data_IF_255246489483
#
_entry.id   IF_255246489483
#
_cell.length_a   1.000
_cell.length_b   1.000
_cell.length_c   1.000
_cell.angle_alpha   90.00
_cell.angle_beta   90.00
_cell.angle_gamma   90.00
#
_symmetry.space_group_name_H-M   'P 1'
#
loop_
_entity.id
_entity.type
_entity.pdbx_description
1 polymer ?
#
# COMPACT_ATOMS: atom_id res chain seq x y z
N UNK A 1 -4.09 -2.04 -11.86
CA UNK A 1 -2.59 -3.15 -12.28
C UNK A 1 -2.59 -4.12 -11.26
N UNK A 2 -3.32 -5.28 -11.49
CA UNK A 2 -3.36 -6.61 -11.65
C UNK A 2 -1.91 -7.50 -11.75
N UNK A 3 -1.60 -8.50 -11.46
CA UNK A 3 -0.48 -9.17 -11.70
C UNK A 3 -1.18 -9.86 -12.86
N UNK A 4 -2.17 -10.95 -12.92
CA UNK A 4 -3.12 -11.20 -13.90
C UNK A 4 -3.30 -10.15 -15.07
N UNK A 5 -3.81 -9.17 -15.16
CA UNK A 5 -3.78 -7.72 -15.96
C UNK A 5 -2.56 -7.90 -16.60
N UNK A 6 -1.58 -7.45 -15.92
CA UNK A 6 -0.23 -7.43 -16.71
C UNK A 6 0.13 -8.84 -17.58
N UNK A 7 0.02 -10.41 -16.79
CA UNK A 7 -0.01 -10.63 -18.05
C UNK A 7 -0.75 -11.08 -18.69
N UNK A 8 -2.59 -10.53 -18.63
CA UNK A 8 -3.14 -10.37 -20.23
C UNK A 8 -2.22 -9.46 -21.27
N UNK A 9 -1.94 -8.53 -20.85
CA UNK A 9 -1.17 -7.09 -21.43
C UNK A 9 -0.10 -7.95 -22.10
N UNK A 10 0.77 -8.53 -21.27
CA UNK A 10 1.91 -8.89 -22.03
C UNK A 10 1.20 -10.14 -23.17
N UNK A 11 0.96 -10.94 -23.10
CA UNK A 11 0.47 -11.85 -24.12
C UNK A 11 -0.30 -11.13 -25.47
N UNK A 12 -1.16 -10.04 -25.09
CA UNK A 12 -1.51 -9.29 -26.32
C UNK A 12 -0.50 -8.62 -26.82
N UNK A 13 0.75 -7.87 -26.08
CA UNK A 13 1.84 -7.26 -26.95
C UNK A 13 2.81 -6.86 -25.76
N UNK A 14 4.03 -7.38 -25.88
CA UNK A 14 5.07 -7.19 -24.84
C UNK A 14 5.91 -5.92 -24.93
N UNK A 15 5.42 -4.95 -26.11
CA UNK A 15 6.42 -4.09 -26.39
C UNK A 15 5.04 -2.39 -25.85
N UNK A 16 4.05 -2.87 -25.02
CA UNK A 16 3.20 -1.96 -24.20
C UNK A 16 4.05 -1.20 -23.77
N UNK A 17 3.94 0.26 -23.27
CA UNK A 17 4.44 1.08 -22.36
C UNK A 17 5.01 0.75 -20.94
N UNK A 18 3.99 -0.69 -20.66
CA UNK A 18 4.25 -1.31 -19.14
C UNK A 18 5.11 -2.17 -19.59
N UNK A 19 5.99 -2.60 -20.29
CA UNK A 19 7.11 -3.86 -21.00
C UNK A 19 8.21 -2.32 -21.24
N UNK A 20 8.79 -1.90 -19.98
CA UNK A 20 10.02 -1.12 -20.50
C UNK A 20 11.09 -1.63 -19.87
N UNK A 21 12.32 -0.73 -20.14
CA UNK A 21 13.61 -1.11 -18.79
C UNK A 21 13.29 -0.35 -17.35
N UNK A 22 13.01 1.11 -17.48
CA UNK A 22 12.81 1.64 -16.42
C UNK A 22 11.88 1.11 -15.18
N UNK A 23 10.52 0.92 -15.35
CA UNK A 23 9.47 0.57 -14.23
C UNK A 23 9.18 -1.02 -14.50
N UNK A 24 9.10 -1.38 -15.58
CA UNK A 24 8.30 -2.98 -15.42
C UNK A 24 9.66 -3.88 -15.73
N UNK A 25 10.55 -3.80 -15.81
CA UNK A 25 11.20 -5.24 -15.84
C UNK A 25 12.09 -5.06 -14.71
N UNK A 26 12.74 -6.54 -14.19
CA UNK A 26 13.24 -6.71 -13.10
C UNK A 26 14.66 -6.07 -13.01
N UNK A 27 15.61 -5.82 -13.68
CA UNK A 27 16.49 -5.01 -13.63
C UNK A 27 16.56 -4.01 -15.11
N UNK A 28 16.91 -2.90 -14.95
CA UNK A 28 17.37 -2.11 -16.36
C UNK A 28 17.83 -2.43 -17.65
N UNK A 29 18.92 -3.51 -16.92
CA UNK A 29 19.94 -4.04 -17.57
C UNK A 29 19.68 -5.52 -18.59
N UNK A 30 18.17 -5.60 -18.23
CA UNK A 30 17.59 -7.30 -18.72
C UNK A 30 17.43 -7.45 -20.09
N UNK A 31 17.55 -8.21 -20.37
CA UNK A 31 17.74 -8.65 -21.95
C UNK A 31 16.22 -8.63 -22.50
N UNK A 32 15.97 -7.91 -23.81
CA UNK A 32 14.70 -7.46 -24.14
C UNK A 32 14.11 -8.01 -25.59
N UNK A 33 15.35 -8.62 -26.26
CA UNK A 33 15.66 -8.85 -27.59
C UNK A 33 14.21 -9.97 -27.76
N UNK A 34 14.05 -11.00 -27.22
CA UNK A 34 12.98 -11.84 -27.71
C UNK A 34 11.78 -11.54 -26.86
N UNK A 35 11.06 -12.58 -27.01
CA UNK A 35 9.47 -12.53 -26.50
C UNK A 35 10.38 -13.59 -25.09
N UNK A 36 11.24 -14.26 -25.28
CA UNK A 36 11.28 -15.09 -24.42
C UNK A 36 12.35 -14.55 -23.14
N UNK A 37 13.11 -13.68 -23.95
CA UNK A 37 14.19 -12.56 -22.90
C UNK A 37 13.17 -11.84 -22.04
N UNK A 38 12.11 -11.45 -22.64
CA UNK A 38 11.06 -10.15 -21.98
C UNK A 38 10.27 -10.61 -21.21
N UNK A 39 9.98 -12.63 -20.87
CA UNK A 39 9.11 -12.64 -20.15
C UNK A 39 9.99 -12.81 -18.83
N UNK A 40 11.09 -13.20 -19.38
CA UNK A 40 12.45 -13.06 -17.91
C UNK A 40 12.53 -12.16 -17.14
N UNK A 41 12.26 -11.06 -18.28
CA UNK A 41 12.97 -9.73 -17.68
C UNK A 41 11.56 -8.76 -17.02
N UNK A 42 10.16 -9.25 -17.19
CA UNK A 42 9.54 -9.05 -16.61
C UNK A 42 9.07 -9.78 -15.58
N UNK A 43 9.26 -10.77 -15.25
CA UNK A 43 8.58 -11.70 -14.36
C UNK A 43 8.19 -11.60 -13.11
N UNK A 44 8.69 -10.45 -12.10
CA UNK A 44 8.31 -9.68 -11.11
C UNK A 44 6.92 -8.86 -11.19
N UNK A 45 6.95 -8.20 -12.73
CA UNK A 45 5.94 -8.16 -12.76
C UNK A 45 4.44 -8.57 -13.59
N UNK A 46 5.05 -9.80 -14.27
CA UNK A 46 3.95 -10.56 -14.42
C UNK A 46 3.65 -11.63 -13.18
N UNK A 47 4.27 -11.92 -12.39
CA UNK A 47 4.18 -13.05 -11.45
C UNK A 47 3.18 -12.29 -10.11
N UNK A 48 4.22 -11.18 -9.67
CA UNK A 48 3.55 -10.40 -8.63
C UNK A 48 3.21 -9.13 -8.71
N UNK A 49 2.85 -8.55 -10.15
CA UNK A 49 2.35 -7.07 -10.45
C UNK A 49 3.39 -6.12 -10.00
N UNK A 50 4.68 -5.86 -9.67
CA UNK A 50 5.72 -5.39 -9.00
C UNK A 50 6.60 -4.70 -10.44
N UNK A 51 6.75 -3.46 -10.00
CA UNK A 51 7.66 -2.55 -10.64
C UNK A 51 9.22 -2.28 -9.95
N UNK A 52 9.99 -2.19 -10.47
CA UNK A 52 11.34 -1.87 -9.56
C UNK A 52 10.99 -0.49 -9.40
N UNK A 53 11.22 0.20 -8.41
CA UNK A 53 12.05 1.33 -7.96
C UNK A 53 13.34 1.19 -7.08
N UNK A 54 14.37 1.80 -7.90
CA UNK A 54 15.73 2.18 -7.70
C UNK A 54 15.54 3.36 -6.67
N UNK A 55 16.15 3.46 -5.54
CA UNK A 55 16.39 4.12 -4.94
C UNK A 55 18.27 4.34 -4.43
N UNK A 56 18.70 5.71 -4.46
CA UNK A 56 20.03 5.70 -3.74
C UNK A 56 19.93 5.43 -2.34
N UNK A 57 20.87 4.65 -2.11
CA UNK A 57 21.70 4.70 -0.41
C UNK A 57 21.36 6.43 0.27
N UNK A 58 20.88 6.95 1.12
CA UNK A 58 20.78 7.88 2.34
C UNK A 58 22.72 8.08 2.50
N UNK A 59 22.98 9.44 1.71
CA UNK A 59 24.06 10.41 1.65
C UNK A 59 24.85 10.65 3.16
N UNK A 60 23.72 11.07 3.92
CA UNK A 60 24.19 11.01 5.22
C UNK A 60 23.11 10.53 5.88
N UNK A 61 23.19 10.67 7.48
CA UNK A 61 22.17 10.37 8.77
C UNK A 61 22.44 9.05 8.23
N UNK A 62 23.02 7.90 7.79
CA UNK A 62 22.30 6.39 7.46
C UNK A 62 23.35 5.95 8.70
N UNK A 63 22.45 5.23 9.39
CA UNK A 63 22.56 4.43 10.33
C UNK A 63 22.89 2.86 10.47
N UNK A 64 22.90 2.34 9.12
CA UNK A 64 22.80 0.96 8.71
C UNK A 64 23.59 0.82 8.01
N UNK A 65 24.30 -0.18 7.17
CA UNK A 65 24.68 -0.62 6.39
C UNK A 65 24.33 -2.08 5.10
N UNK A 66 24.25 -2.38 4.22
CA UNK A 66 23.77 -3.59 3.54
C UNK A 66 25.08 -4.48 3.78
N UNK A 67 25.02 -5.46 4.81
CA UNK A 67 25.67 -6.27 4.94
C UNK A 67 25.93 -7.63 3.91
N UNK A 68 24.78 -7.68 3.16
CA UNK A 68 24.47 -8.98 2.47
C UNK A 68 23.12 -9.14 1.51
N UNK A 69 23.25 -9.23 0.41
CA UNK A 69 22.26 -9.36 -0.30
C UNK A 69 22.06 -10.57 -1.67
N UNK A 70 21.03 -11.20 -0.92
CA UNK A 70 20.28 -12.54 -1.70
C UNK A 70 19.56 -12.07 -3.12
N UNK A 71 19.83 -11.70 -3.75
CA UNK A 71 19.40 -11.30 -5.32
C UNK A 71 19.30 -12.03 -6.96
N UNK A 72 18.05 -12.78 -6.52
CA UNK A 72 17.80 -13.55 -7.61
C UNK A 72 17.94 -13.08 -9.13
N UNK A 73 18.03 -11.55 -8.87
CA UNK A 73 18.33 -11.30 -10.01
C UNK A 73 19.73 -10.75 -11.03
N UNK A 74 20.02 -10.04 -10.01
CA UNK A 74 21.39 -9.65 -9.95
C UNK A 74 21.38 -7.70 -10.24
N UNK A 75 20.01 -7.48 -9.94
CA UNK A 75 19.93 -6.24 -10.13
C UNK A 75 20.44 -5.03 -9.35
N UNK A 76 20.79 -5.86 -7.85
CA UNK A 76 21.28 -4.96 -6.93
C UNK A 76 22.72 -5.27 -6.66
N UNK A 77 23.41 -6.55 -7.16
CA UNK A 77 24.22 -6.52 -7.39
C UNK A 77 25.21 -6.38 -8.74
N UNK A 78 24.67 -5.69 -10.02
CA UNK A 78 24.93 -5.11 -10.64
C UNK A 78 25.88 -4.27 -10.53
N UNK A 79 26.96 -3.73 -10.88
CA UNK A 79 28.29 -2.95 -10.18
C UNK A 79 27.78 -0.93 -10.87
N UNK A 80 26.81 -1.56 -12.20
CA UNK A 80 26.63 -0.43 -13.19
C UNK A 80 25.10 0.46 -12.66
N UNK A 81 24.29 -0.50 -11.92
CA UNK A 81 22.94 0.09 -11.90
C UNK A 81 22.39 -0.11 -10.15
N UNK A 82 23.64 -1.10 -9.23
CA UNK A 82 23.00 -1.72 -8.05
C UNK A 82 24.19 -0.78 -6.89
N UNK A 83 24.46 -1.52 -5.83
CA UNK A 83 25.05 -1.10 -4.75
C UNK A 83 26.63 -1.28 -5.41
N UNK A 84 26.98 -0.01 -4.96
CA UNK A 84 28.91 0.49 -4.85
C UNK A 84 29.59 0.01 -4.16
N UNK A 85 28.66 -0.51 -2.60
CA UNK A 85 29.44 -0.42 -1.42
C UNK A 85 27.81 -0.93 -0.37
N UNK A 86 28.72 -1.38 1.19
CA UNK A 86 27.43 -1.55 1.88
C UNK A 86 27.17 -0.18 2.24
N UNK A 87 27.08 1.16 1.57
CA UNK A 87 26.46 2.32 2.23
C UNK A 87 26.35 3.55 1.00
N UNK A 88 26.26 2.79 -0.04
CA UNK A 88 27.00 3.64 -1.83
C UNK A 88 26.28 2.69 -2.44
N UNK A 89 25.58 3.48 -3.43
CA UNK A 89 24.86 3.36 -4.40
C UNK A 89 23.30 2.78 -4.65
N UNK A 90 22.66 2.20 -5.49
CA UNK A 90 20.98 1.95 -5.69
C UNK A 90 20.73 0.88 -5.18
N UNK A 91 20.03 0.83 -4.30
CA UNK A 91 19.15 -0.05 -4.13
C UNK A 91 17.65 -0.44 -4.84
N UNK A 92 17.50 -1.47 -5.75
CA UNK A 92 16.06 -1.51 -6.43
C UNK A 92 15.47 -2.82 -5.40
N UNK A 93 14.43 -2.06 -5.12
CA UNK A 93 13.02 -2.57 -4.23
C UNK A 93 11.94 -2.66 -5.57
N UNK A 94 10.94 -3.76 -5.19
CA UNK A 94 9.75 -4.22 -5.86
C UNK A 94 8.41 -4.04 -5.19
N UNK A 95 8.03 -2.79 -5.67
CA UNK A 95 6.54 -2.88 -5.59
C UNK A 95 5.45 -2.51 -6.16
N UNK A 96 3.91 -2.70 -5.47
CA UNK A 96 3.14 -3.10 -6.13
C UNK A 96 2.73 -1.70 -6.72
N UNK A 97 2.32 -0.84 -7.59
CA UNK A 97 2.11 0.12 -8.04
C UNK A 97 0.55 0.99 -6.97
N UNK A 98 0.83 2.13 -6.41
CA UNK A 98 0.02 2.58 -5.82
C UNK A 98 -1.30 2.99 -6.40
N UNK A 99 -2.86 2.95 -6.37
CA UNK A 99 -3.84 3.71 -7.13
C UNK A 99 -3.48 5.05 -7.15
N UNK A 100 -4.19 5.71 -8.93
CA UNK A 100 -3.78 6.83 -8.83
C UNK A 100 -5.24 7.93 -8.24
N UNK A 101 -5.94 7.15 -7.55
CA UNK A 101 -7.21 7.26 -7.47
C UNK A 101 -7.55 7.84 -5.91
N UNK A 102 -8.52 8.74 -5.46
CA UNK A 102 -9.07 8.86 -4.01
C UNK A 102 -7.57 9.27 -3.36
N UNK A 103 -6.75 10.15 -3.98
CA UNK A 103 -5.81 10.99 -3.23
C UNK A 103 -5.88 12.01 -2.62
N UNK A 104 -7.13 12.54 -2.67
CA UNK A 104 -7.20 13.66 -1.25
C UNK A 104 -7.54 13.12 -0.39
N UNK A 105 -7.61 11.70 -0.12
CA UNK A 105 -7.61 11.43 1.41
C UNK A 105 -6.08 10.39 2.08
N UNK A 106 -5.53 10.62 1.15
CA UNK A 106 -3.32 10.35 1.15
C UNK A 106 -3.08 11.61 2.53
N UNK A 107 -2.53 10.55 3.27
CA UNK A 107 -2.11 11.41 4.50
C UNK A 107 -0.26 11.40 3.92
N UNK A 108 0.40 10.20 2.97
CA UNK A 108 1.17 10.19 2.55
C UNK A 108 1.64 9.67 1.01
N UNK A 109 2.20 9.96 0.16
CA UNK A 109 2.20 9.62 -1.26
C UNK A 109 3.37 8.43 -1.34
N UNK A 110 3.28 7.51 -2.16
CA UNK A 110 3.99 6.78 -2.39
C UNK A 110 4.14 5.71 -0.73
N UNK A 111 4.37 4.27 -1.11
CA UNK A 111 4.81 3.31 0.09
C UNK A 111 5.34 3.49 1.16
N UNK A 112 6.96 4.38 0.90
CA UNK A 112 7.97 4.85 2.09
C UNK A 112 7.98 6.40 2.02
N UNK A 113 6.76 6.91 1.72
CA UNK A 113 6.44 7.93 2.07
C UNK A 113 7.63 9.36 1.63
N UNK A 114 8.23 9.01 0.26
CA UNK A 114 8.83 10.12 -0.46
C UNK A 114 8.62 11.40 -0.50
N UNK A 115 7.67 11.23 -1.33
CA UNK A 115 7.30 12.29 -2.00
C UNK A 115 6.14 13.07 -0.79
N UNK A 116 6.71 14.36 -1.37
CA UNK A 116 6.27 15.12 -0.22
C UNK A 116 5.09 15.89 -0.15
N UNK A 117 4.55 16.04 -1.41
CA UNK A 117 3.64 16.49 -2.11
C UNK A 117 2.98 16.37 -3.64
N UNK A 118 1.97 15.86 -4.45
CA UNK A 118 1.43 15.94 -5.30
C UNK A 118 2.44 16.59 -6.46
N UNK A 119 2.35 17.77 -6.13
CA UNK A 119 3.06 18.33 -6.95
C UNK A 119 4.47 18.06 -7.55
N UNK A 120 5.27 17.47 -6.80
CA UNK A 120 6.69 16.73 -6.62
C UNK A 120 6.56 15.58 -7.40
N UNK A 121 5.18 14.77 -7.03
CA UNK A 121 5.16 13.49 -7.30
C UNK A 121 4.46 13.67 -8.98
N UNK A 122 4.19 14.02 -9.39
CA UNK A 122 3.33 14.74 -10.45
C UNK A 122 4.42 14.68 -11.70
N UNK A 123 5.92 15.56 -11.23
CA UNK A 123 6.66 16.11 -11.87
C UNK A 123 8.04 15.20 -11.61
N UNK A 124 7.98 14.22 -10.87
CA UNK A 124 8.79 13.08 -10.68
C UNK A 124 8.59 11.98 -11.58
N UNK A 125 7.28 11.90 -11.61
CA UNK A 125 6.84 10.63 -12.53
C UNK A 125 6.95 11.39 -13.94
N UNK A 126 6.58 12.52 -14.41
CA UNK A 126 6.74 12.97 -15.42
C UNK A 126 8.32 12.55 -16.05
N UNK A 127 9.52 13.14 -15.77
CA UNK A 127 10.78 13.06 -15.78
C UNK A 127 11.18 11.73 -16.04
N UNK A 128 10.34 10.89 -14.99
CA UNK A 128 11.52 9.21 -14.51
C UNK A 128 10.58 8.51 -14.79
N UNK A 129 9.08 8.15 -14.76
CA UNK A 129 8.12 6.82 -15.61
C UNK A 129 8.15 7.17 -16.93
N UNK A 130 7.33 9.02 -17.67
CA UNK A 130 7.29 8.83 -18.83
C UNK A 130 8.55 9.20 -19.07
N UNK A 131 9.60 9.45 -18.66
CA UNK A 131 11.18 9.71 -19.52
C UNK A 131 11.09 11.04 -20.39
N UNK A 132 9.61 11.97 -19.85
CA UNK A 132 10.11 12.98 -20.75
C UNK A 132 11.25 13.95 -20.62
N UNK A 133 11.73 14.63 -22.22
CA UNK A 133 12.83 15.27 -21.84
C UNK A 133 12.79 16.71 -21.30
N UNK A 134 11.29 17.34 -21.20
CA UNK A 134 11.25 18.50 -20.64
C UNK A 134 10.33 18.39 -19.75
N UNK A 135 10.48 19.05 -18.07
CA UNK A 135 9.96 19.24 -17.30
C UNK A 135 8.05 19.68 -17.25
N UNK A 136 7.38 19.58 -16.55
CA UNK A 136 6.21 20.18 -16.44
C UNK A 136 5.88 21.60 -16.46
N UNK A 137 5.24 22.06 -17.00
CA UNK A 137 5.26 23.98 -16.54
C UNK A 137 4.15 23.98 -15.63
N UNK A 138 4.38 25.18 -14.63
CA UNK A 138 3.30 25.01 -13.49
C UNK A 138 1.71 25.28 -13.78
N UNK A 139 1.48 25.44 -14.71
CA UNK A 139 0.45 25.31 -15.18
C UNK A 139 -0.28 24.13 -15.72
N UNK A 140 0.93 23.09 -16.07
CA UNK A 140 0.97 22.03 -16.51
C UNK A 140 0.46 20.66 -15.29
N UNK A 141 1.70 21.08 -14.35
CA UNK A 141 1.37 20.65 -12.83
C UNK A 141 0.25 20.94 -12.00
N UNK A 142 -0.19 22.03 -11.76
CA UNK A 142 -1.86 22.61 -11.28
C UNK A 142 -2.62 21.82 -12.05
N UNK A 143 -3.14 21.70 -13.33
CA UNK A 143 -3.90 21.30 -13.87
C UNK A 143 -3.87 19.23 -13.63
N UNK A 144 -2.87 18.74 -13.66
CA UNK A 144 -2.39 17.50 -13.11
C UNK A 144 -2.76 17.36 -11.88
N UNK A 145 -2.26 17.76 -10.81
CA UNK A 145 -2.48 17.96 -9.49
C UNK A 145 -3.93 18.12 -9.03
N UNK A 146 -4.32 18.92 -9.98
CA UNK A 146 -6.54 19.35 -9.67
C UNK A 146 -7.00 18.37 -9.70
N UNK A 147 -6.80 17.84 -11.44
CA UNK A 147 -7.02 16.13 -11.34
C UNK A 147 -7.20 15.43 -10.87
N UNK A 148 -5.95 14.93 -10.62
CA UNK A 148 -5.78 14.26 -8.95
C UNK A 148 -6.60 14.01 -8.30
N UNK A 149 -6.60 15.44 -7.58
CA UNK A 149 -7.90 16.22 -6.07
C UNK A 149 -7.47 16.59 -5.48
N UNK A 150 -5.89 17.02 -5.45
CA UNK A 150 -5.45 17.59 -4.47
C UNK A 150 -5.07 17.20 -2.90
N UNK A 151 -3.87 16.67 -2.26
CA UNK A 151 -4.22 16.46 -1.24
C UNK A 151 -4.41 17.79 -0.02
N UNK A 152 -5.36 18.54 -0.05
CA UNK A 152 -6.07 19.75 0.85
C UNK A 152 -5.27 19.46 1.93
N UNK A 153 -5.83 18.38 2.86
CA UNK A 153 -5.57 18.48 4.06
C UNK A 153 -3.97 18.49 4.12
N UNK A 154 -3.19 18.64 3.22
CA UNK A 154 -1.70 18.30 3.96
C UNK A 154 -1.22 19.50 3.37
N UNK A 155 -1.64 19.91 1.86
CA UNK A 155 -1.08 21.39 1.27
C UNK A 155 -2.27 22.25 0.96
N UNK A 156 -2.87 23.06 1.95
CA UNK A 156 -3.93 24.11 1.95
C UNK A 156 -3.42 24.87 0.90
N UNK A 157 -2.71 25.40 0.86
CA UNK A 157 -1.99 27.32 0.47
C UNK A 157 -1.79 26.23 -1.19
N UNK A 158 -1.42 25.61 -1.48
CA UNK A 158 -0.76 25.09 -2.80
C UNK A 158 -2.24 24.45 -3.60
N UNK A 159 -3.07 24.09 -2.60
CA UNK A 159 -4.51 23.12 -3.55
C UNK A 159 -5.75 24.24 -2.85
N UNK A 160 -5.74 25.62 -2.63
CA UNK A 160 -6.57 27.12 -2.45
C UNK A 160 -7.09 27.00 -4.10
N UNK A 161 -6.91 26.17 -4.96
CA UNK A 161 -7.49 26.65 -6.32
C UNK A 161 -8.45 25.56 -7.11
N UNK A 162 -8.40 24.38 -6.37
CA UNK A 162 -8.46 22.87 -6.09
C UNK A 162 -9.89 23.36 -5.71
N UNK A 163 -11.18 22.78 -6.91
CA UNK A 163 -12.32 22.89 -6.17
C UNK A 163 -13.01 21.05 -5.07
N UNK A 164 -13.39 21.83 -4.19
CA UNK A 164 -14.14 20.98 -3.23
C UNK A 164 -14.73 19.75 -4.18
N UNK A 165 -14.41 18.18 -3.48
CA UNK A 165 -14.83 17.33 -4.41
C UNK A 165 -13.96 16.92 -5.71
N UNK A 166 -12.89 17.68 -5.65
CA UNK A 166 -12.22 17.35 -7.13
C UNK A 166 -11.30 16.29 -6.56
N UNK A 167 -11.00 15.43 -8.11
CA UNK A 167 -10.16 14.28 -7.94
C UNK A 167 -10.50 13.30 -9.03
N UNK A 168 -9.76 12.24 -8.65
CA UNK A 168 -10.57 10.57 -9.53
C UNK A 168 -10.74 10.19 -8.39
N UNK A 169 -12.04 9.43 -8.35
CA UNK A 169 -12.08 8.38 -7.10
C UNK A 169 -12.95 6.75 -7.88
N UNK A 170 -12.24 6.39 -6.89
CA UNK A 170 -12.56 4.74 -7.84
C UNK A 170 -13.00 3.86 -6.32
N UNK A 171 -14.46 3.03 -6.06
CA UNK A 171 -14.26 2.26 -5.88
C UNK A 171 -15.18 1.29 -6.42
N UNK A 172 -15.14 -0.38 -5.40
CA UNK A 172 -15.91 -1.62 -6.26
C UNK A 172 -17.45 -1.09 -6.14
N UNK A 173 -17.95 -1.38 -7.61
CA UNK A 173 -19.52 -0.94 -7.68
C UNK A 173 -20.55 -1.67 -7.93
N UNK A 174 -19.73 -3.44 -8.33
CA UNK A 174 -20.34 -4.74 -8.18
C UNK A 174 -19.79 -5.93 -7.60
N UNK A 175 -20.15 -6.82 -7.06
CA UNK A 175 -19.95 -7.93 -6.46
C UNK A 175 -20.75 -8.94 -7.52
N UNK A 176 -20.03 -9.87 -7.62
CA UNK A 176 -20.35 -11.40 -8.53
C UNK A 176 -21.32 -12.10 -8.16
N UNK A 177 -22.22 -11.87 -7.22
CA UNK A 177 -22.77 -12.41 -6.03
C UNK A 177 -24.21 -11.18 -5.68
N UNK A 178 -23.20 -10.45 -5.15
CA UNK A 178 -23.79 -9.46 -4.31
C UNK A 178 -24.52 -8.24 -5.38
N UNK A 179 -23.77 -8.39 -6.68
CA UNK A 179 -24.44 -7.54 -7.36
C UNK A 179 -24.13 -5.74 -7.06
N UNK A 180 -24.95 -4.98 -7.16
CA UNK A 180 -24.87 -3.59 -7.18
C UNK A 180 -24.75 -3.26 -5.45
N UNK A 181 -23.33 -2.76 -5.19
CA UNK A 181 -22.67 -1.88 -3.84
C UNK A 181 -23.30 -1.06 -3.72
N UNK A 182 -24.34 -0.30 -4.29
CA UNK A 182 -24.56 0.90 -3.93
C UNK A 182 -26.38 0.97 -3.50
N UNK A 183 -26.56 -0.52 -4.01
CA UNK A 183 -28.29 -0.53 -3.69
C UNK A 183 -28.61 -0.94 -2.17
N UNK A 184 -30.03 -0.83 -2.22
CA UNK A 184 -30.48 -1.05 -0.93
C UNK A 184 -29.69 -0.69 0.28
N UNK A 185 -29.80 0.69 0.10
CA UNK A 185 -29.37 1.45 1.60
C UNK A 185 -27.91 1.25 1.76
N UNK A 186 -26.90 0.80 0.98
CA UNK A 186 -25.54 0.60 0.68
C UNK A 186 -24.74 1.77 -0.24
N UNK A 187 -23.86 2.11 0.43
CA UNK A 187 -22.50 2.98 -0.20
C UNK A 187 -21.62 3.01 -0.76
N UNK A 188 -21.31 1.68 -1.33
CA UNK A 188 -19.86 0.86 -1.79
C UNK A 188 -19.69 1.95 -3.00
N UNK A 189 -20.07 2.26 -3.95
CA UNK A 189 -19.70 2.76 -5.28
C UNK A 189 -18.50 4.24 -4.41
N UNK A 190 -18.05 4.78 -5.94
CA UNK A 190 -17.35 5.72 -5.76
C UNK A 190 -17.96 7.55 -5.56
N UNK A 191 -19.45 7.20 -6.24
CA UNK A 191 -20.68 8.64 -5.67
C UNK A 191 -20.53 8.90 -4.33
N UNK A 192 -20.58 8.05 -3.61
CA UNK A 192 -20.32 8.47 -2.34
C UNK A 192 -19.38 8.51 -1.40
N UNK A 193 -18.00 7.58 -1.98
CA UNK A 193 -16.60 8.03 -1.91
C UNK A 193 -16.52 9.57 -2.23
N UNK A 194 -16.61 9.95 -2.99
CA UNK A 194 -16.27 11.40 -3.94
C UNK A 194 -16.98 12.06 -2.92
N UNK A 195 -17.99 12.23 -2.13
CA UNK A 195 -18.54 13.31 -0.88
C UNK A 195 -17.99 13.18 0.09
N UNK A 196 -17.21 11.86 0.18
CA UNK A 196 -16.40 11.82 2.18
C UNK A 196 -15.09 12.68 2.07
N UNK A 197 -14.87 13.22 0.65
CA UNK A 197 -13.42 14.05 0.27
C UNK A 197 -13.11 15.24 1.55
N UNK A 198 -14.50 15.71 1.31
CA UNK A 198 -14.75 17.00 1.89
C UNK A 198 -14.71 17.28 3.18
N UNK A 199 -14.99 15.61 4.08
CA UNK A 199 -15.19 15.57 5.41
C UNK A 199 -13.42 15.31 5.75
N UNK A 200 -12.57 15.01 4.92
CA UNK A 200 -11.28 14.63 5.27
C UNK A 200 -10.28 15.82 5.58
N UNK A 201 -10.09 15.59 6.59
CA UNK A 201 -8.16 16.27 7.25
C UNK A 201 -7.68 15.39 7.86
N UNK A 202 -6.42 16.10 8.39
CA UNK A 202 -5.12 15.42 9.00
C UNK A 202 -5.60 15.01 10.83
N UNK A 203 -5.71 13.47 10.67
CA UNK A 203 -6.13 12.98 12.58
C UNK A 203 -7.56 12.69 12.29
N UNK A 204 -8.24 13.09 11.52
CA UNK A 204 -9.78 12.28 11.29
C UNK A 204 -9.69 10.56 12.05
N UNK A 205 -10.55 10.77 13.00
CA UNK A 205 -11.02 9.73 13.90
C UNK A 205 -9.70 8.80 13.86
N UNK A 206 -8.89 9.55 14.37
CA UNK A 206 -7.14 9.09 14.33
C UNK A 206 -7.27 8.79 16.10
N UNK A 207 -6.77 7.10 16.19
CA UNK A 207 -6.72 6.67 17.27
C UNK A 207 -5.85 6.83 18.47
N UNK A 208 -4.53 7.70 18.12
CA UNK A 208 -3.62 7.82 18.39
C UNK A 208 -4.10 9.33 19.33
N UNK A 209 -5.31 10.18 19.03
CA UNK A 209 -5.67 11.50 19.73
C UNK A 209 -5.13 12.73 18.75
N UNK A 210 -4.78 12.58 17.52
CA UNK A 210 -4.42 13.81 16.86
C UNK A 210 -5.87 14.49 16.19
N UNK A 211 -6.69 14.29 16.25
CA UNK A 211 -7.76 14.87 15.79
C UNK A 211 -8.22 15.90 16.17
N UNK A 212 -8.40 16.46 15.40
CA UNK A 212 -8.21 18.39 15.53
C UNK A 212 -9.78 18.84 15.98
N UNK A 213 -10.71 18.04 16.28
CA UNK A 213 -12.28 18.43 16.23
C UNK A 213 -12.13 18.30 17.89
N UNK A 214 -11.15 17.25 18.44
CA UNK A 214 -11.68 17.14 19.96
C UNK A 214 -12.09 15.82 20.13
N UNK A 215 -13.00 15.08 18.98
CA UNK A 215 -13.63 14.28 18.82
C UNK A 215 -12.95 13.02 19.10
N UNK A 216 -13.43 12.02 19.95
CA UNK A 216 -13.06 10.96 20.16
C UNK A 216 -13.09 9.74 19.06
N UNK A 217 -12.07 8.91 19.42
CA UNK A 217 -11.94 7.65 18.09
C UNK A 217 -13.07 6.97 18.27
N UNK A 218 -13.46 6.17 17.39
CA UNK A 218 -14.58 5.70 16.86
C UNK A 218 -13.56 4.15 16.19
N UNK A 219 -14.07 3.12 16.78
CA UNK A 219 -14.07 1.81 16.26
C UNK A 219 -15.04 1.68 14.38
N UNK A 220 -15.90 2.72 14.49
CA UNK A 220 -16.65 1.99 13.48
C UNK A 220 -16.10 2.59 12.05
N UNK A 221 -15.19 2.46 11.30
CA UNK A 221 -14.39 2.86 10.09
C UNK A 221 -15.11 3.10 8.98
N UNK A 222 -16.25 1.50 8.80
CA UNK A 222 -16.72 1.61 7.65
C UNK A 222 -18.32 1.46 8.38
N UNK A 223 -19.17 2.28 7.32
CA UNK A 223 -20.54 2.38 7.24
C UNK A 223 -21.22 2.09 6.18
N UNK A 224 -20.70 1.08 5.32
CA UNK A 224 -21.11 1.25 4.00
C UNK A 224 -22.18 0.00 3.88
N UNK A 225 -22.65 -1.00 4.61
CA UNK A 225 -23.02 -2.17 4.37
C UNK A 225 -24.04 -2.72 5.51
N UNK A 226 -23.76 -1.76 6.88
CA UNK A 226 -24.70 -1.86 7.80
C UNK A 226 -26.03 -2.64 7.73
N UNK A 227 -26.87 -1.76 6.64
CA UNK A 227 -28.34 -1.56 6.22
C UNK A 227 -29.01 -3.63 5.50
N UNK A 228 -27.10 -4.30 5.09
CA UNK A 228 -27.90 -5.36 4.80
C UNK A 228 -27.73 -6.00 5.75
N UNK A 229 -27.68 -6.09 6.88
CA UNK A 229 -27.87 -7.45 8.34
C UNK A 229 -29.07 -7.56 8.40
N UNK A 230 -30.02 -6.60 7.81
CA UNK A 230 -31.90 -6.59 8.41
C UNK A 230 -32.53 -7.34 6.70
N UNK A 231 -31.68 -7.30 5.09
CA UNK A 231 -32.56 -8.14 4.78
C UNK A 231 -33.45 -9.17 5.15
N UNK A 232 -34.45 -9.17 4.20
CA UNK A 232 -35.41 -10.09 5.11
C UNK A 232 -35.48 -11.26 3.64
N UNK A 233 -35.32 -10.77 2.30
CA UNK A 233 -35.02 -11.90 1.42
C UNK A 233 -34.17 -12.80 1.81
N UNK A 234 -34.60 -14.24 1.50
CA UNK A 234 -33.23 -15.52 1.56
C UNK A 234 -33.38 -16.00 -0.15
N UNK A 235 -31.88 -15.35 -0.10
CA UNK A 235 -31.55 -15.66 -2.00
C UNK A 235 -29.92 -15.95 -1.68
N UNK A 236 -28.92 -16.41 -2.64
CA UNK A 236 -28.18 -16.63 -2.78
C UNK A 236 -27.37 -14.50 -2.44
N UNK A 237 -28.23 -13.90 -3.22
CA UNK A 237 -27.27 -12.14 -3.32
C UNK A 237 -27.52 -11.92 -1.53
N UNK A 238 -28.56 -11.91 -0.78
CA UNK A 238 -29.00 -11.52 0.14
C UNK A 238 -28.34 -12.23 1.15
N UNK A 239 -27.78 -13.67 0.84
CA UNK A 239 -26.79 -13.93 1.72
C UNK A 239 -25.28 -13.73 1.31
N UNK A 240 -24.52 -13.32 0.25
CA UNK A 240 -23.69 -12.49 0.09
C UNK A 240 -23.47 -11.12 0.96
N UNK A 241 -24.66 -10.40 0.31
CA UNK A 241 -24.61 -9.10 1.20
C UNK A 241 -24.26 -9.00 2.41
N UNK A 242 -25.21 -10.42 3.35
CA UNK A 242 -25.44 -9.57 4.74
C UNK A 242 -23.78 -10.77 5.02
N UNK A 243 -22.89 -11.73 4.32
CA UNK A 243 -21.66 -11.69 4.64
C UNK A 243 -20.60 -10.59 4.69
N UNK A 244 -20.98 -9.72 3.74
CA UNK A 244 -20.30 -8.58 3.58
C UNK A 244 -20.36 -7.68 4.90
N UNK A 245 -22.29 -7.25 5.33
CA UNK A 245 -22.28 -6.46 6.35
C UNK A 245 -21.85 -7.27 7.96
N UNK A 246 -21.33 -8.44 8.09
CA UNK A 246 -20.95 -9.11 8.87
C UNK A 246 -19.40 -8.65 8.70
N UNK A 247 -18.69 -8.90 7.69
CA UNK A 247 -17.32 -8.59 7.60
C UNK A 247 -17.02 -7.17 7.79
N UNK A 248 -17.71 -6.35 7.39
CA UNK A 248 -17.87 -5.18 8.01
C UNK A 248 -18.27 -4.97 9.66
N UNK A 249 -18.59 -5.23 10.04
CA UNK A 249 -18.76 -5.41 11.48
C UNK A 249 -17.85 -6.27 12.47
N UNK A 250 -17.47 -7.27 11.37
CA UNK A 250 -15.75 -7.51 12.03
C UNK A 250 -14.98 -6.92 11.87
N UNK A 251 -14.65 -6.04 10.97
CA UNK A 251 -13.82 -5.17 10.74
C UNK A 251 -13.46 -3.83 11.83
N UNK A 252 -14.87 -3.64 12.06
CA UNK A 252 -14.88 -2.25 12.86
C UNK A 252 -14.70 -2.86 14.53
N UNK A 253 -14.90 -4.21 14.67
CA UNK A 253 -15.04 -4.31 16.53
C UNK A 253 -14.17 -4.91 16.55
N UNK A 254 -13.67 -5.82 15.96
CA UNK A 254 -12.83 -7.47 16.50
C UNK A 254 -11.83 -6.43 17.01
N UNK A 255 -11.03 -7.15 18.24
CA UNK A 255 -9.77 -6.48 19.08
C UNK A 255 -9.29 -6.92 19.09
N UNK A 256 -8.13 -6.49 18.48
CA UNK A 256 -6.60 -6.96 18.25
C UNK A 256 -5.87 -6.92 19.52
N UNK A 257 -4.98 -7.61 20.09
CA UNK A 257 -3.68 -7.37 20.87
C UNK A 257 -2.76 -7.01 19.52
N UNK A 258 -2.74 -5.49 19.46
CA UNK A 258 -1.42 -5.07 18.97
C UNK A 258 -0.02 -4.99 19.17
N UNK A 259 0.88 -5.55 19.03
CA UNK A 259 2.67 -5.96 19.43
C UNK A 259 3.42 -6.57 18.27
N UNK A 260 4.64 -6.13 18.78
CA UNK A 260 5.88 -5.68 17.97
C UNK A 260 5.70 -5.18 16.57
N UNK A 261 4.54 -3.92 16.26
CA UNK A 261 4.43 -3.34 15.54
C UNK A 261 5.26 -1.87 15.59
N UNK A 262 6.49 -1.72 14.49
CA UNK A 262 7.50 -0.68 14.72
C UNK A 262 6.74 0.32 13.61
N UNK A 263 7.14 1.61 14.43
CA UNK A 263 6.11 3.19 13.99
C UNK A 263 4.67 2.89 15.32
N UNK A 264 4.30 2.34 16.13
CA UNK A 264 3.59 2.13 16.91
C UNK A 264 3.73 2.10 18.20
N UNK A 265 3.99 0.26 18.85
CA UNK A 265 4.37 -0.13 20.04
C UNK A 265 5.41 0.53 20.66
N UNK A 266 6.43 1.07 19.90
CA UNK A 266 8.13 1.51 19.73
C UNK A 266 7.96 3.29 20.13
N UNK A 267 6.97 3.57 19.37
CA UNK A 267 6.62 5.06 19.37
C UNK A 267 5.85 5.55 20.47
N UNK A 268 5.14 4.65 21.00
CA UNK A 268 4.07 5.24 22.33
C UNK A 268 4.96 4.18 23.55
N UNK A 269 6.33 3.57 23.27
CA UNK A 269 6.56 2.55 24.32
C UNK A 269 5.89 1.83 25.01
N UNK A 270 4.78 1.15 24.36
CA UNK A 270 3.82 0.25 24.64
C UNK A 270 3.73 -1.31 24.56
N UNK A 271 4.17 -2.13 25.36
CA UNK A 271 4.48 -3.84 24.26
C UNK A 271 3.35 -4.38 23.99
N UNK A 272 2.11 -3.76 24.21
CA UNK A 272 0.91 -4.53 24.14
C UNK A 272 -0.11 -3.55 23.76
N UNK A 273 -0.44 -2.80 22.73
CA UNK A 273 -1.98 -2.37 23.02
C UNK A 273 -3.16 -2.83 22.58
N UNK A 274 -4.30 -2.93 23.08
CA UNK A 274 -5.87 -3.45 22.73
C UNK A 274 -6.41 -2.00 21.65
N UNK A 275 -6.42 -2.58 20.50
CA UNK A 275 -7.16 -2.42 19.68
C UNK A 275 -8.01 -3.21 18.53
N UNK A 276 -8.54 -2.62 17.00
CA UNK A 276 -8.97 -2.64 16.30
C UNK A 276 -8.37 -2.74 14.71
N UNK A 277 -8.63 -3.26 14.03
CA UNK A 277 -8.38 -2.88 12.62
C UNK A 277 -8.54 -1.45 12.35
N UNK A 278 -9.53 -0.57 12.87
CA UNK A 278 -9.18 0.69 12.94
C UNK A 278 -8.28 1.57 13.68
N UNK A 279 -7.65 1.12 14.14
CA UNK A 279 -6.01 1.44 15.24
C UNK A 279 -5.51 1.94 13.93
N UNK A 280 -5.25 0.92 12.85
CA UNK A 280 -4.80 1.18 11.55
C UNK A 280 -4.90 2.20 10.48
N UNK A 281 -6.32 1.16 10.58
CA UNK A 281 -7.36 1.61 9.35
C UNK A 281 -8.10 3.05 9.18
N UNK A 282 -7.97 3.83 10.17
CA UNK A 282 -8.67 4.89 10.83
C UNK A 282 -9.64 5.72 9.86
N UNK A 283 -9.11 6.01 8.61
CA UNK A 283 -9.68 7.15 8.03
C UNK A 283 -11.41 6.01 7.79
N UNK A 284 -12.25 7.69 8.07
CA UNK A 284 -13.40 6.91 7.88
C UNK A 284 -14.20 6.47 6.39
N UNK A 285 -14.58 5.38 6.23
CA UNK A 285 -14.99 5.15 5.13
C UNK A 285 -14.07 4.79 3.80
N UNK A 286 -12.73 4.92 4.08
CA UNK A 286 -11.58 4.81 3.04
C UNK A 286 -10.72 3.80 3.38
N UNK A 287 -10.31 3.66 4.61
CA UNK A 287 -9.32 2.65 5.58
C UNK A 287 -8.50 2.95 5.50
N UNK A 288 -7.32 3.90 4.61
CA UNK A 288 -6.21 4.24 5.28
C UNK A 288 -5.54 5.06 6.56
N UNK A 289 -4.73 5.01 6.94
CA UNK A 289 -4.10 6.08 8.08
C UNK A 289 -4.64 7.39 7.98
N UNK A 290 -5.20 7.71 8.56
CA UNK A 290 -5.32 9.45 8.50
C UNK A 290 -4.32 10.41 9.02
N UNK A 291 -2.86 10.09 9.74
CA UNK A 291 -2.01 11.01 9.83
C UNK A 291 -0.57 9.95 9.43
N UNK A 292 0.37 10.56 8.94
CA UNK A 292 1.83 9.94 8.76
C UNK A 292 2.21 8.67 9.27
N UNK A 293 1.30 8.05 9.17
CA UNK A 293 2.32 6.59 10.05
C UNK A 293 2.53 5.28 9.34
N UNK A 294 4.23 5.82 8.86
CA UNK A 294 4.81 4.43 8.27
C UNK A 294 4.36 3.32 9.50
N UNK A 295 4.16 1.91 9.26
CA UNK A 295 4.36 1.04 10.08
C UNK A 295 5.34 -0.50 10.07
N UNK A 296 6.00 -1.15 10.07
CA UNK A 296 6.08 -2.38 10.19
C UNK A 296 5.50 -3.42 10.64
N UNK A 297 4.57 -4.05 10.19
CA UNK A 297 3.81 -5.01 10.41
C UNK A 297 4.37 -6.44 10.37
N UNK A 298 5.31 -6.31 9.86
CA UNK A 298 6.03 -7.55 9.45
C UNK A 298 5.68 -7.96 7.94
N UNK A 299 5.43 -7.64 6.97
CA UNK A 299 4.97 -8.06 5.76
C UNK A 299 6.96 -8.09 4.81
N UNK A 300 7.11 -7.25 5.26
CA UNK A 300 8.90 -7.20 4.11
C UNK A 300 9.79 -8.55 5.26
N UNK A 301 9.13 -9.21 6.25
CA UNK A 301 10.44 -9.84 6.52
C UNK A 301 10.76 -10.84 6.57
N UNK A 302 12.04 -11.22 6.29
CA UNK A 302 12.09 -12.26 5.67
C UNK A 302 13.57 -13.23 6.65
N UNK A 303 14.10 -14.61 6.03
CA UNK A 303 15.18 -15.36 6.89
C UNK A 303 14.07 -15.77 7.79
N UNK A 304 14.52 -16.00 9.17
CA UNK A 304 13.89 -16.85 10.10
C UNK A 304 12.52 -16.01 10.76
N UNK A 305 12.44 -14.69 10.43
CA UNK A 305 11.12 -13.96 10.39
C UNK A 305 10.27 -14.07 9.62
N UNK A 306 10.44 -14.81 8.62
CA UNK A 306 9.25 -14.62 7.18
C UNK A 306 7.44 -14.82 7.84
N UNK A 307 6.63 -13.74 7.05
CA UNK A 307 5.47 -14.60 8.15
C UNK A 307 4.89 -15.86 6.96
N UNK A 308 4.66 -17.16 8.04
CA UNK A 308 4.10 -18.24 6.85
C UNK A 308 3.14 -18.14 5.58
N UNK A 309 1.91 -17.16 6.11
CA UNK A 309 0.45 -16.82 4.87
C UNK A 309 1.30 -16.38 4.11
N UNK A 310 2.64 -15.48 3.79
CA UNK A 310 3.06 -14.45 2.40
C UNK A 310 4.10 -15.44 2.05
N UNK A 311 3.93 -15.45 0.13
CA UNK A 311 4.85 -15.92 -0.26
C UNK A 311 5.81 -15.00 -0.97
N UNK A 312 7.18 -14.98 -0.33
CA UNK A 312 8.42 -14.41 -0.56
C UNK A 312 9.02 -14.68 -1.66
N UNK A 313 8.87 -15.89 -2.44
CA UNK A 313 9.99 -16.25 -2.87
C UNK A 313 9.92 -15.25 -4.58
N UNK A 314 10.76 -15.18 -5.18
CA UNK A 314 11.56 -14.47 -6.14
C UNK A 314 12.05 -13.12 -5.59
N UNK A 315 11.52 -12.29 -4.47
CA UNK A 315 11.90 -11.18 -4.02
C UNK A 315 13.30 -11.14 -3.67
N UNK A 316 14.06 -10.08 -3.89
CA UNK A 316 15.74 -9.69 -3.66
C UNK A 316 15.07 -10.00 -1.71
N UNK A 317 16.43 -10.38 -0.94
CA UNK A 317 16.06 -9.85 0.65
C UNK A 317 17.26 -9.46 0.90
N UNK A 318 17.70 -8.42 1.56
CA UNK A 318 18.53 -7.33 1.84
C UNK A 318 18.52 -8.12 4.11
N UNK A 319 20.20 -7.58 3.61
CA UNK A 319 20.32 -8.19 5.51
C UNK A 319 21.14 -6.83 5.87
N UNK A 320 20.45 -6.31 6.21
CA UNK A 320 20.70 -4.92 7.44
C UNK A 320 21.74 -4.80 8.24
N UNK A 321 22.60 -4.47 8.87
CA UNK A 321 23.32 -4.04 10.15
C UNK A 321 23.24 -2.91 10.54
N UNK A 322 22.75 -2.52 11.06
CA UNK A 322 22.53 -1.28 12.41
C UNK A 322 23.93 -0.76 12.85
N UNK A 323 24.57 0.28 12.20
CA UNK A 323 25.74 0.68 12.83
C UNK A 323 26.34 1.62 14.06
N UNK A 324 24.59 2.44 13.97
CA UNK A 324 24.61 3.67 14.90
C UNK A 324 22.92 3.50 15.69
N UNK A 325 22.96 4.64 16.36
CA UNK A 325 21.69 4.80 17.25
C UNK A 325 20.78 4.10 17.44
N UNK A 326 19.41 4.14 17.95
CA UNK A 326 19.14 2.84 19.02
C UNK A 326 19.01 1.69 19.02
N UNK A 327 19.02 1.20 17.73
CA UNK A 327 19.34 -0.09 17.11
C UNK A 327 20.66 -0.77 16.67
N UNK A 328 21.64 0.45 17.12
CA UNK A 328 22.65 0.01 16.81
C UNK A 328 23.49 -1.92 17.29
N UNK A 329 24.00 -2.42 16.41
CA UNK A 329 24.08 -4.00 16.61
C UNK A 329 22.69 -4.95 16.30
N UNK A 330 22.17 -4.30 16.05
CA UNK A 330 21.18 -5.13 15.33
C UNK A 330 21.04 -5.64 13.64
N UNK A 331 20.49 -6.53 13.43
CA UNK A 331 20.40 -7.17 11.92
C UNK A 331 18.93 -7.57 11.87
N UNK A 332 18.57 -6.91 10.38
CA UNK A 332 17.17 -7.29 10.27
C UNK A 332 17.49 -8.04 8.55
N UNK A 333 16.74 -9.16 8.43
CA UNK A 333 16.63 -9.25 6.79
C UNK A 333 15.18 -9.07 6.36
N UNK A 334 15.12 -8.49 5.46
CA UNK A 334 13.97 -8.01 4.85
C UNK A 334 13.96 -7.96 3.22
N UNK A 335 12.87 -7.88 2.43
CA UNK A 335 12.57 -8.08 0.61
C UNK A 335 12.38 -6.33 0.62
N UNK A 336 11.65 -5.66 1.65
CA UNK A 336 12.45 -4.26 1.33
C UNK A 336 12.64 -3.57 2.52
N UNK A 337 13.78 -2.93 2.53
CA UNK A 337 13.80 -1.26 3.41
C UNK A 337 12.92 -0.57 3.93
N UNK A 338 12.17 -0.62 3.23
CA UNK A 338 11.04 0.46 3.26
C UNK A 338 11.50 2.01 3.55
N UNK A 339 10.61 2.71 4.65
CA UNK A 339 11.27 4.18 4.75
C UNK A 339 12.23 4.69 5.22
N UNK A 340 13.22 3.41 5.32
CA UNK A 340 14.53 3.31 6.23
C UNK A 340 15.54 3.85 4.42
N UNK A 341 15.14 3.37 3.27
CA UNK A 341 15.75 4.34 2.04
C UNK A 341 15.62 5.34 2.04
N UNK A 342 14.66 6.42 2.77
CA UNK A 342 14.60 7.61 2.93
C UNK A 342 15.21 8.21 3.60
N UNK A 343 14.87 7.87 4.76
CA UNK A 343 15.18 8.25 6.40
C UNK A 343 16.48 8.26 6.61
N UNK A 344 17.58 7.16 5.93
CA UNK A 344 18.56 6.50 6.51
C UNK A 344 18.63 6.15 7.80
N UNK A 345 17.15 5.82 8.69
CA UNK A 345 17.58 5.51 10.09
C UNK A 345 17.21 3.69 9.96
N UNK A 346 17.48 3.50 10.54
CA UNK A 346 17.53 1.50 11.37
C UNK A 346 15.64 1.06 12.09
N UNK A 347 15.53 3.06 12.67
CA UNK A 347 13.98 2.62 13.16
C UNK A 347 13.07 2.62 12.04
N UNK A 348 13.58 2.69 10.84
CA UNK A 348 12.64 2.76 9.61
C UNK A 348 12.73 1.79 8.98
N UNK A 349 13.43 0.85 9.21
CA UNK A 349 13.19 -0.33 8.98
C UNK A 349 11.79 -1.29 8.49
N UNK A 350 11.43 -1.41 7.33
CA UNK A 350 10.41 -2.35 6.31
C UNK A 350 9.09 -1.61 7.27
N UNK A 351 9.31 -0.12 7.76
CA UNK A 351 8.16 1.00 7.65
C UNK A 351 7.60 1.06 6.20
N UNK A 352 6.49 1.18 6.08
CA UNK A 352 5.65 1.44 5.15
C UNK A 352 4.35 1.97 5.44
N UNK A 353 3.35 3.22 4.44
CA UNK A 353 2.61 3.93 5.06
C UNK A 353 0.88 2.55 4.66
N UNK A 354 0.34 2.66 5.22
CA UNK A 354 -1.23 2.17 5.35
C UNK A 354 -1.93 2.32 3.65
N UNK A 355 -2.35 1.54 2.63
CA UNK A 355 -3.53 1.87 1.61
C UNK A 355 -4.77 2.45 2.02
N UNK A 356 -4.89 3.19 0.78
CA UNK A 356 -6.37 2.89 1.03
C UNK A 356 -6.87 1.66 0.35
N UNK A 357 -8.05 1.05 0.95
CA UNK A 357 -8.99 -0.01 1.06
C UNK A 357 -9.96 -0.01 -0.34
N UNK A 358 -10.51 1.23 -0.82
CA UNK A 358 -11.35 1.42 -1.52
C UNK A 358 -10.41 1.38 -2.88
N UNK A 359 -11.27 -0.07 -3.82
CA UNK A 359 -10.87 -0.48 -5.35
C UNK A 359 -10.22 -1.43 -4.91
N UNK A 360 -9.73 -1.86 -3.41
CA UNK A 360 -8.78 -3.33 -3.27
C UNK A 360 -9.10 -4.95 -3.82
N UNK A 361 -10.02 -5.04 -4.34
CA UNK A 361 -10.15 -6.24 -5.30
C UNK A 361 -9.48 -6.83 -6.45
N UNK A 362 -9.62 -5.35 -7.04
CA UNK A 362 -9.00 -5.32 -8.65
C UNK A 362 -7.68 -5.82 -8.40
N UNK A 363 -6.94 -5.58 -7.47
CA UNK A 363 -5.64 -5.28 -7.09
C UNK A 363 -4.41 -6.50 -6.65
N UNK A 364 -5.00 -7.86 -7.00
CA UNK A 364 -4.15 -8.71 -6.32
C UNK A 364 -2.94 -9.00 -7.26
N UNK A 365 -2.08 -9.68 -6.84
CA UNK A 365 -1.31 -9.97 -5.16
C UNK A 365 -1.55 -8.49 -4.32
N UNK A 366 -1.69 -8.67 -3.07
CA UNK A 366 -1.94 -8.15 -1.97
C UNK A 366 -0.24 -7.34 -1.20
N UNK A 367 -0.58 -6.25 -0.63
CA UNK A 367 0.34 -6.25 0.04
C UNK A 367 1.84 -5.43 -1.04
N UNK A 368 2.35 -4.23 -0.58
CA UNK A 368 3.30 -3.53 -1.58
C UNK A 368 4.52 -4.43 -2.16
N UNK A 369 4.59 -5.77 -1.48
CA UNK A 369 5.86 -6.88 -2.59
C UNK A 369 4.78 -7.87 -3.34
N UNK A 370 3.55 -7.45 -3.40
CA UNK A 370 2.92 -8.70 -3.77
C UNK A 370 3.06 -10.19 -3.16
N UNK A 371 2.65 -10.07 -2.26
CA UNK A 371 3.17 -11.55 -1.24
C UNK A 371 1.85 -12.32 -1.37
N UNK A 372 0.78 -12.06 -0.83
CA UNK A 372 -0.61 -12.61 -0.72
C UNK A 372 -1.32 -12.65 -1.94
N UNK A 373 -1.35 -13.96 -2.19
CA UNK A 373 -1.89 -14.00 -4.17
C UNK A 373 -3.70 -13.70 -3.54
N UNK A 374 -4.05 -14.19 -2.52
CA UNK A 374 -5.23 -13.93 -2.14
C UNK A 374 -5.97 -12.66 -1.32
N UNK A 375 -7.29 -12.17 -0.85
CA UNK A 375 -7.92 -11.55 0.30
C UNK A 375 -7.62 -12.72 1.02
N UNK A 376 -8.02 -13.49 1.23
CA UNK A 376 -7.85 -14.75 2.25
C UNK A 376 -6.72 -15.22 2.64
N UNK A 377 -5.47 -15.18 2.12
CA UNK A 377 -4.24 -15.18 2.71
C UNK A 377 -3.76 -14.01 2.82
N UNK A 378 -4.18 -12.45 2.63
CA UNK A 378 -4.46 -11.07 3.66
C UNK A 378 -4.45 -11.33 4.79
N UNK A 379 -6.16 -11.77 4.70
CA UNK A 379 -6.87 -12.40 6.38
C UNK A 379 -5.86 -13.23 7.46
N UNK A 380 -5.23 -14.14 6.48
CA UNK A 380 -4.92 -15.44 7.30
C UNK A 380 -3.53 -14.11 7.77
N UNK A 381 -2.50 -13.62 7.31
CA UNK A 381 -1.51 -12.95 7.41
C UNK A 381 -1.83 -12.23 8.83
N UNK A 382 -3.11 -11.53 8.64
CA UNK A 382 -3.22 -11.10 10.24
C UNK A 382 -3.89 -11.72 10.77
N UNK A 383 -4.80 -12.48 10.61
CA UNK A 383 -5.12 -13.89 11.93
C UNK A 383 -3.84 -14.32 12.98
N UNK A 384 -2.88 -14.30 11.86
CA UNK A 384 -1.75 -15.22 12.55
C UNK A 384 -0.48 -14.14 13.46
N UNK A 385 -0.78 -12.78 12.52
CA UNK A 385 0.33 -12.44 13.07
C UNK A 385 0.14 -11.42 14.49
N UNK A 386 -1.39 -11.32 14.46
CA UNK A 386 -1.92 -10.49 15.41
C UNK A 386 -2.45 -12.13 16.69
N UNK A 387 -2.31 -13.18 16.70
CA UNK A 387 -3.11 -14.29 17.13
C UNK A 387 -4.83 -14.11 17.60
N UNK A 388 -5.13 -13.33 16.20
CA UNK A 388 -6.92 -13.22 16.64
C UNK A 388 -7.63 -14.46 16.66
N UNK A 389 -7.61 -15.19 16.45
CA UNK A 389 -8.10 -16.60 16.53
C UNK A 389 -9.96 -16.48 15.50
N UNK A 390 -9.83 -16.04 14.12
CA UNK A 390 -10.71 -15.84 13.73
C UNK A 390 -10.94 -17.50 13.47
N UNK A 391 -12.26 -17.53 13.55
CA UNK A 391 -13.12 -19.03 12.49
C UNK A 391 -13.32 -18.40 11.33
N UNK A 392 -13.66 -19.99 10.62
CA UNK A 392 -13.54 -20.06 9.38
C UNK A 392 -14.70 -18.95 8.39
N UNK A 393 -15.74 -19.05 9.45
CA UNK A 393 -16.81 -18.20 9.01
C UNK A 393 -16.18 -16.61 9.12
N UNK A 394 -15.77 -16.41 10.32
CA UNK A 394 -15.41 -15.22 10.51
C UNK A 394 -14.17 -14.14 9.24
N UNK A 395 -13.30 -15.17 8.99
CA UNK A 395 -12.52 -15.14 8.11
C UNK A 395 -13.29 -15.24 6.43
N UNK A 396 -14.12 -15.68 5.93
CA UNK A 396 -14.72 -16.07 4.63
C UNK A 396 -15.60 -14.47 4.85
N UNK A 397 -16.41 -13.66 5.91
CA UNK A 397 -17.15 -12.73 6.04
C UNK A 397 -16.42 -11.26 5.81
N UNK A 398 -14.82 -11.88 6.72
CA UNK A 398 -13.73 -10.72 5.89
C UNK A 398 -13.46 -10.50 4.89
N UNK A 399 -13.50 -11.53 4.13
CA UNK A 399 -12.93 -11.41 2.67
C UNK A 399 -14.16 -10.93 1.87
N UNK A 400 -15.70 -11.23 2.09
CA UNK A 400 -16.66 -10.72 1.10
C UNK A 400 -16.43 -9.27 1.56
N UNK A 401 -16.42 -9.09 2.64
CA UNK A 401 -16.23 -7.60 3.15
C UNK A 401 -14.85 -6.74 2.07
N UNK A 402 -14.19 -7.46 2.25
CA UNK A 402 -12.68 -6.44 1.79
C UNK A 402 -12.65 -7.06 0.02
N UNK A 403 -13.56 -7.86 -0.72
CA UNK A 403 -13.88 -7.70 -2.08
C UNK A 403 -14.90 -6.95 -2.87
N UNK A 404 -15.50 -6.14 -1.94
CA UNK A 404 -16.43 -5.08 -1.99
C UNK A 404 -16.34 -4.01 -1.90
N UNK A 405 -14.84 -3.23 -1.42
CA UNK A 405 -13.87 -2.13 -1.07
C UNK A 405 -13.93 -1.56 -2.03
#
# INVERSE_FOLDING_TARGET
>A
LSAQHAQERFDVDPNEPLFRLVDGATCPSDDVSTYRAKRKAYSLLLAKGLIRIGLPIPSSGLEFQISDVNDPYGCNTNPTTGLTGSTTGTLSVYRRPLPAANLGFLTTIMWDGRETSLFNQAMDATLGHAQAAIPLSPDQQQQIVTFEGCMRAADPVQCATTPVGAGVFTAQIYDGRGLDLSSNGANGGPISLSQQVAKFFYGVNDSLGQNATGTSFSPEIFGLYSDWNYLRVRNPQSERRQAMARGEALFNTTKINITGVAGLNDALNEPSIPGFCGTCHDTPNVGNHSVKAPLNIGVANAGAGSPPALDISGLPVFTLWCTSGPLSGQIFEVTDPGRALITGKCADIGKLKGPILRGLAARAPYFHNGSAATLADVVEFYNQRFDIGFTDQQKADLVAFLSSL
#
